data_IF_257347789679
#
_entry.id   IF_257347789679
#
_cell.length_a   1.000
_cell.length_b   1.000
_cell.length_c   1.000
_cell.angle_alpha   90.00
_cell.angle_beta   90.00
_cell.angle_gamma   90.00
#
_symmetry.space_group_name_H-M   'P 1'
#
loop_
_entity.id
_entity.type
_entity.pdbx_description
1 polymer ?
#
# COMPACT_ATOMS: atom_id res chain seq x y z
N UNK A 1 -21.80 7.40 18.10
CA UNK A 1 -21.97 6.73 16.70
C UNK A 1 -20.12 6.66 15.91
N UNK A 2 -19.33 7.58 16.32
CA UNK A 2 -18.12 7.85 16.09
C UNK A 2 -17.26 6.49 16.26
N UNK A 3 -17.74 5.46 17.23
CA UNK A 3 -17.02 4.48 17.33
C UNK A 3 -16.70 3.27 16.53
N UNK A 4 -18.00 3.37 15.63
CA UNK A 4 -17.39 2.27 14.55
C UNK A 4 -16.54 2.43 13.94
N UNK A 5 -16.33 4.08 13.16
CA UNK A 5 -15.25 4.18 12.06
C UNK A 5 -13.43 4.40 12.85
N UNK A 6 -13.74 4.47 14.20
CA UNK A 6 -12.65 4.47 15.21
C UNK A 6 -12.35 2.73 15.66
N UNK A 7 -13.12 1.96 15.38
CA UNK A 7 -13.33 0.38 15.60
C UNK A 7 -12.48 0.17 14.03
N UNK A 8 -12.85 0.43 13.15
CA UNK A 8 -12.45 -0.01 11.74
C UNK A 8 -11.10 0.42 11.59
N UNK A 9 -10.68 1.64 11.82
CA UNK A 9 -9.46 2.59 11.77
C UNK A 9 -8.35 1.49 12.78
N UNK A 10 -8.63 1.69 14.27
CA UNK A 10 -8.33 0.86 14.70
C UNK A 10 -7.68 -0.99 14.05
N UNK A 11 -8.56 -1.42 13.94
CA UNK A 11 -8.18 -2.57 13.31
C UNK A 11 -7.56 -2.25 11.40
N UNK A 12 -7.62 -1.60 11.07
CA UNK A 12 -6.44 -1.05 9.95
C UNK A 12 -5.27 -0.98 10.15
N UNK A 13 -5.31 -0.10 11.43
CA UNK A 13 -3.82 0.39 11.62
C UNK A 13 -3.10 -1.00 12.63
N UNK A 14 -4.02 -2.21 13.44
CA UNK A 14 -3.54 -3.36 13.97
C UNK A 14 -2.80 -4.20 12.55
N UNK A 15 -3.60 -4.18 11.41
CA UNK A 15 -3.02 -5.04 10.39
C UNK A 15 -1.72 -4.10 9.67
N UNK A 16 -2.07 -3.26 9.61
CA UNK A 16 -0.56 -2.35 9.13
C UNK A 16 0.70 -2.65 9.45
N UNK A 17 0.03 -2.78 11.30
CA UNK A 17 1.35 -2.50 12.23
C UNK A 17 1.77 -4.38 12.19
N UNK A 18 1.08 -5.19 11.93
CA UNK A 18 1.08 -6.40 11.69
C UNK A 18 2.23 -6.66 10.47
N UNK A 19 2.27 -5.95 9.45
CA UNK A 19 2.23 -6.08 7.82
C UNK A 19 3.95 -5.37 7.85
N UNK A 20 4.17 -4.17 8.97
CA UNK A 20 5.37 -3.53 9.61
C UNK A 20 6.20 -4.53 10.28
N UNK A 21 5.51 -5.17 11.38
CA UNK A 21 6.58 -6.02 11.62
C UNK A 21 7.34 -7.04 11.20
N UNK A 22 6.03 -7.66 10.10
CA UNK A 22 6.18 -9.04 9.84
C UNK A 22 7.38 -8.42 8.04
N UNK A 23 7.35 -7.47 7.65
CA UNK A 23 8.77 -6.94 6.71
C UNK A 23 10.03 -6.52 7.62
N UNK A 24 9.52 -5.74 8.60
CA UNK A 24 11.08 -5.88 9.15
C UNK A 24 11.31 -7.17 9.88
N UNK A 25 10.91 -8.13 10.36
CA UNK A 25 11.53 -9.43 10.61
C UNK A 25 12.41 -10.09 9.23
N UNK A 26 11.87 -9.62 8.22
CA UNK A 26 12.68 -9.91 6.96
C UNK A 26 14.14 -9.11 6.81
N UNK A 27 14.62 -8.22 7.44
CA UNK A 27 15.39 -6.99 7.41
C UNK A 27 16.47 -7.70 7.55
N UNK A 28 16.45 -8.91 8.88
CA UNK A 28 17.56 -9.60 9.51
C UNK A 28 18.04 -10.67 8.42
N UNK A 29 17.04 -11.11 7.78
CA UNK A 29 18.12 -12.19 6.92
C UNK A 29 17.84 -11.26 5.68
N UNK A 30 17.88 -10.33 5.32
CA UNK A 30 18.20 -9.13 4.10
C UNK A 30 19.40 -8.92 3.75
N UNK A 31 20.51 -9.19 2.69
CA UNK A 31 22.02 -8.83 2.30
C UNK A 31 21.51 -6.85 2.46
N UNK A 32 22.41 -6.28 2.77
CA UNK A 32 22.76 -4.68 2.50
C UNK A 32 21.97 -4.03 1.50
N UNK A 33 22.55 -4.98 0.08
CA UNK A 33 21.89 -4.61 -1.19
C UNK A 33 20.38 -3.69 -1.20
N UNK A 34 19.42 -5.20 -0.80
CA UNK A 34 18.16 -5.12 -0.80
C UNK A 34 17.73 -3.84 0.70
N UNK A 35 18.12 -3.71 1.35
CA UNK A 35 17.45 -2.77 2.73
C UNK A 35 16.92 -1.67 2.34
N UNK A 36 17.41 -0.85 1.18
CA UNK A 36 16.50 0.01 0.92
C UNK A 36 14.76 -0.29 0.23
N UNK A 37 15.03 -1.45 -0.37
CA UNK A 37 13.89 -1.92 -0.83
C UNK A 37 13.03 -2.27 0.32
N UNK A 38 13.19 -2.83 0.96
CA UNK A 38 12.32 -3.17 2.00
C UNK A 38 11.94 -1.32 2.95
N UNK A 39 13.24 -0.48 2.81
CA UNK A 39 12.65 0.83 3.71
C UNK A 39 11.25 1.10 2.82
N UNK A 40 11.71 1.07 1.33
CA UNK A 40 10.62 1.28 0.90
C UNK A 40 8.90 0.58 0.83
N UNK A 41 9.12 -1.17 1.03
CA UNK A 41 8.17 -1.45 1.73
C UNK A 41 7.77 -0.74 3.01
N UNK A 42 8.38 -0.83 3.90
CA UNK A 42 8.03 -0.59 5.49
C UNK A 42 7.23 1.10 4.96
N UNK A 43 8.17 1.71 4.39
CA UNK A 43 7.53 3.15 3.97
C UNK A 43 5.70 3.19 3.86
N UNK A 44 5.65 2.29 2.68
CA UNK A 44 4.09 2.27 1.89
C UNK A 44 3.31 1.13 2.87
N UNK A 45 3.67 0.83 4.08
CA UNK A 45 2.96 0.17 5.50
C UNK A 45 2.65 0.90 6.02
N UNK A 46 3.90 2.35 6.44
CA UNK A 46 4.17 3.00 8.00
C UNK A 46 3.02 4.13 7.27
N UNK A 47 2.75 4.46 6.17
CA UNK A 47 1.58 5.92 5.99
C UNK A 47 0.00 5.10 6.10
N UNK A 48 0.16 4.37 5.73
CA UNK A 48 -1.49 3.93 5.73
C UNK A 48 -1.79 3.34 7.42
N UNK A 49 -0.51 3.33 7.96
CA UNK A 49 -0.49 2.67 9.54
C UNK A 49 -0.70 4.10 10.37
N UNK A 50 0.03 4.84 9.64
CA UNK A 50 -0.05 6.31 10.59
C UNK A 50 -1.61 7.36 10.41
N UNK A 51 -1.72 6.98 8.94
CA UNK A 51 -3.55 7.59 8.70
C UNK A 51 -4.69 7.04 9.21
N UNK A 52 -4.54 5.77 9.40
CA UNK A 52 -5.37 4.76 10.37
C UNK A 52 -5.39 5.29 11.90
N UNK A 53 -4.08 5.36 12.57
CA UNK A 53 -4.06 5.83 14.13
C UNK A 53 -4.49 6.77 14.23
N UNK A 54 -4.35 8.02 13.47
CA UNK A 54 -4.70 9.73 13.21
C UNK A 54 -6.17 9.45 13.17
N UNK A 55 -6.82 8.57 11.92
CA UNK A 55 -8.23 8.61 12.14
C UNK A 55 -8.81 8.19 13.59
N UNK A 56 -8.01 6.87 14.17
CA UNK A 56 -9.02 6.42 15.69
C UNK A 56 -8.66 7.38 16.41
N UNK A 57 -7.72 7.98 16.73
CA UNK A 57 -7.64 8.96 17.38
C UNK A 57 -8.44 10.29 17.23
N UNK A 58 -9.01 10.98 15.48
CA UNK A 58 -9.91 11.80 15.51
C UNK A 58 -11.59 11.13 15.84
N UNK A 59 -11.63 10.38 15.56
CA UNK A 59 -12.98 9.53 16.14
C UNK A 59 -12.94 9.24 17.13
N UNK A 60 -12.55 9.48 18.08
CA UNK A 60 -12.23 8.55 19.19
C UNK A 60 -11.80 9.77 20.43
N UNK A 61 -10.92 10.75 20.03
CA UNK A 61 -10.36 11.48 21.30
C UNK A 61 -10.19 12.95 20.78
N UNK A 62 -9.73 13.30 19.90
CA UNK A 62 -9.74 14.26 19.61
C UNK A 62 -9.93 14.96 17.83
N UNK A 63 -10.99 15.55 18.09
CA UNK A 63 -11.68 16.26 16.34
C UNK A 63 -11.12 16.93 15.73
N UNK A 64 -9.90 17.83 16.03
CA UNK A 64 -9.04 18.14 15.61
C UNK A 64 -8.08 18.08 14.61
N UNK A 65 -7.98 16.73 14.59
CA UNK A 65 -7.06 16.08 14.06
C UNK A 65 -7.42 16.05 12.58
N UNK A 66 -8.51 16.31 12.06
CA UNK A 66 -9.28 16.07 11.04
C UNK A 66 -8.07 16.71 9.46
N UNK A 67 -7.64 17.71 9.69
CA UNK A 67 -6.77 18.00 8.20
C UNK A 67 -5.65 17.31 8.43
N UNK A 68 -4.75 16.94 9.87
CA UNK A 68 -3.77 15.90 9.50
C UNK A 68 -4.41 14.57 8.99
N UNK A 69 -5.20 13.92 9.55
CA UNK A 69 -5.94 13.02 8.87
C UNK A 69 -6.18 12.68 6.92
N UNK A 70 -6.84 14.17 6.63
CA UNK A 70 -6.94 14.07 5.29
C UNK A 70 -5.72 14.39 4.43
N UNK A 71 -4.49 14.87 5.25
CA UNK A 71 -2.75 14.88 4.65
C UNK A 71 -2.53 13.62 4.50
N UNK A 72 -2.76 13.18 5.50
CA UNK A 72 -1.72 11.75 5.96
C UNK A 72 -2.44 10.61 4.66
N UNK A 73 -3.97 10.31 4.87
CA UNK A 73 -4.47 9.65 3.81
C UNK A 73 -4.34 9.57 2.54
N UNK A 74 -4.31 10.91 2.33
CA UNK A 74 -4.11 11.53 0.89
C UNK A 74 -2.37 11.28 0.11
N UNK A 75 -1.60 11.46 1.34
CA UNK A 75 -0.41 10.72 1.04
C UNK A 75 -0.30 9.21 1.11
N UNK A 76 -0.79 8.71 1.78
CA UNK A 76 -0.63 7.12 1.63
C UNK A 76 -1.10 6.32 0.67
N UNK A 77 -2.63 7.46 -0.18
CA UNK A 77 -2.96 6.42 -1.18
C UNK A 77 -1.95 6.95 -2.81
N UNK A 78 -1.31 8.09 -2.67
CA UNK A 78 -0.58 8.39 -3.66
C UNK A 78 0.85 8.21 -3.82
N UNK A 79 1.76 7.41 -2.40
CA UNK A 79 3.12 7.26 -1.94
C UNK A 79 2.58 5.21 -1.83
N UNK A 80 1.93 4.98 -0.94
CA UNK A 80 2.24 4.24 -0.11
C UNK A 80 2.07 2.82 -1.29
N UNK A 81 0.92 2.56 -1.93
CA UNK A 81 0.37 1.55 -2.97
C UNK A 81 1.58 1.51 -3.89
N UNK A 82 1.65 2.75 -5.03
CA UNK A 82 3.12 2.87 -5.86
C UNK A 82 4.07 2.35 -5.58
N UNK A 83 4.50 2.51 -4.30
CA UNK A 83 5.72 1.87 -3.53
C UNK A 83 5.89 0.64 -3.54
N UNK A 84 4.88 0.28 -2.94
CA UNK A 84 4.33 -1.45 -2.84
C UNK A 84 4.32 -2.13 -4.03
N UNK A 85 3.82 -1.69 -5.20
CA UNK A 85 3.97 -2.27 -6.48
C UNK A 85 5.15 -1.91 -6.94
N UNK A 86 5.85 -0.72 -6.63
CA UNK A 86 7.44 -1.32 -7.77
C UNK A 86 8.31 -2.14 -7.05
N UNK A 87 8.03 -2.27 -5.73
CA UNK A 87 8.50 -3.34 -4.56
C UNK A 87 8.04 -4.85 -4.83
N UNK A 88 7.13 -5.20 -5.47
CA UNK A 88 6.61 -6.42 -6.05
C UNK A 88 7.08 -6.48 -7.03
N UNK A 89 6.97 -5.43 -8.19
CA UNK A 89 7.81 -5.79 -9.36
C UNK A 89 9.34 -6.27 -9.28
N UNK A 90 10.18 -5.28 -8.38
CA UNK A 90 11.21 -5.41 -8.47
C UNK A 90 11.78 -6.53 -7.77
N UNK A 91 10.86 -7.11 -7.00
CA UNK A 91 10.93 -8.41 -6.56
C UNK A 91 10.60 -10.04 -7.39
N UNK A 92 9.28 -9.51 -8.35
CA UNK A 92 9.15 -10.47 -9.17
C UNK A 92 9.69 -10.69 -10.48
N UNK A 93 10.67 -9.35 -10.83
CA UNK A 93 11.78 -9.67 -11.89
C UNK A 93 12.93 -9.51 -11.63
N UNK A 94 13.24 -9.67 -10.19
CA UNK A 94 14.67 -10.08 -9.54
C UNK A 94 15.52 -8.73 -10.06
N UNK A 95 15.06 -7.69 -10.01
CA UNK A 95 16.22 -6.66 -10.08
C UNK A 95 16.31 -6.04 -8.57
N UNK A 96 17.63 -6.09 -9.10
CA UNK A 96 18.91 -5.19 -7.71
C UNK A 96 18.96 -3.61 -8.19
N UNK A 97 18.13 -3.65 -7.67
CA UNK A 97 17.83 -1.55 -7.86
C UNK A 97 19.11 -1.39 -6.61
N UNK A 98 19.73 -0.13 -6.59
CA UNK A 98 20.66 0.37 -5.42
C UNK A 98 19.77 1.23 -4.70
N UNK A 99 20.24 1.82 -3.79
CA UNK A 99 19.40 2.54 -2.71
C UNK A 99 19.25 4.06 -3.67
N UNK A 100 20.04 4.41 -4.04
CA UNK A 100 20.07 6.06 -4.58
C UNK A 100 18.54 5.91 -6.27
N UNK A 101 18.72 4.34 -6.65
CA UNK A 101 17.57 4.30 -7.18
C UNK A 101 15.84 4.64 -6.82
N UNK A 102 16.00 3.46 -5.20
CA UNK A 102 14.51 4.13 -4.72
C UNK A 102 14.50 5.57 -4.51
N UNK A 103 15.27 6.18 -3.96
CA UNK A 103 15.60 7.31 -3.36
C UNK A 103 14.95 8.25 -5.16
N UNK A 104 15.45 8.16 -6.28
CA UNK A 104 15.02 8.58 -7.52
C UNK A 104 13.88 8.54 -7.71
N UNK A 105 13.42 7.21 -7.57
CA UNK A 105 12.01 6.50 -8.01
C UNK A 105 10.58 7.77 -6.85
N UNK A 106 11.22 8.02 -5.51
CA UNK A 106 10.62 8.07 -4.44
C UNK A 106 10.46 9.94 -4.56
N UNK A 107 11.42 10.45 -5.40
CA UNK A 107 11.52 11.72 -5.61
C UNK A 107 10.74 12.14 -6.95
N UNK A 108 10.97 11.27 -7.80
CA UNK A 108 10.16 11.20 -8.94
C UNK A 108 8.72 10.94 -8.76
N UNK A 109 8.54 10.47 -7.84
CA UNK A 109 6.62 10.30 -7.62
C UNK A 109 6.41 11.65 -6.82
N UNK A 110 7.09 12.04 -6.02
CA UNK A 110 6.70 13.16 -5.44
C UNK A 110 6.77 14.72 -6.42
N UNK A 111 7.74 14.49 -7.25
CA UNK A 111 8.01 15.57 -8.35
C UNK A 111 6.56 15.61 -9.39
N UNK A 112 6.10 14.24 -9.84
CA UNK A 112 5.26 14.16 -10.40
C UNK A 112 4.10 14.75 -9.48
N UNK A 113 3.78 14.14 -8.29
CA UNK A 113 2.41 14.48 -7.64
C UNK A 113 2.88 16.42 -7.62
N UNK A 114 3.76 16.69 -7.19
CA UNK A 114 3.80 18.45 -7.46
C UNK A 114 3.40 18.77 -8.72
N UNK A 115 3.62 18.50 -9.79
CA UNK A 115 3.51 18.93 -11.17
C UNK A 115 2.13 18.49 -11.49
N UNK A 116 1.50 17.38 -11.25
CA UNK A 116 -0.09 17.03 -11.52
C UNK A 116 -0.82 18.25 -10.71
N UNK A 117 -0.42 18.54 -9.15
CA UNK A 117 -1.19 19.23 -8.00
C UNK A 117 -0.91 20.78 -9.06
N UNK A 118 0.14 21.22 -9.47
CA UNK A 118 -0.04 22.54 -10.10
C UNK A 118 -0.75 22.33 -11.55
N UNK A 119 -0.89 21.54 -12.23
CA UNK A 119 -1.84 21.61 -13.47
C UNK A 119 -3.39 20.82 -12.89
N UNK A 120 -3.50 21.06 -11.69
CA UNK A 120 -4.87 20.71 -11.36
C UNK A 120 -5.46 19.63 -11.79
N UNK A 121 -4.55 18.17 -12.49
CA UNK A 121 -4.97 17.17 -13.05
C UNK A 121 -4.86 16.16 -12.06
N UNK A 122 -5.02 16.16 -10.92
CA UNK A 122 -4.20 15.79 -9.45
C UNK A 122 -5.36 14.21 -9.41
N UNK A 123 -6.72 14.39 -9.88
CA UNK A 123 -7.69 13.24 -9.49
C UNK A 123 -6.88 11.85 -10.60
N UNK A 124 -6.67 12.58 -11.98
CA UNK A 124 -6.33 12.09 -13.01
C UNK A 124 -5.31 10.70 -12.91
N UNK A 125 -4.34 11.70 -12.55
CA UNK A 125 -2.78 11.08 -11.60
C UNK A 125 -3.06 9.70 -10.41
N UNK A 126 -3.88 10.99 -9.34
CA UNK A 126 -4.12 9.37 -8.72
C UNK A 126 -4.76 8.37 -8.77
N UNK A 127 -5.81 8.11 -10.28
CA UNK A 127 -6.37 7.23 -10.75
C UNK A 127 -4.84 6.33 -11.21
N UNK A 128 -4.26 7.07 -12.17
CA UNK A 128 -3.38 6.55 -13.24
C UNK A 128 -2.33 6.02 -12.21
N UNK A 129 -1.97 6.60 -10.97
CA UNK A 129 -0.71 5.57 -10.46
C UNK A 129 -1.45 4.69 -9.17
N UNK A 130 -2.47 4.86 -9.10
CA UNK A 130 -3.06 3.20 -8.23
C UNK A 130 -3.77 2.37 -9.69
N UNK A 131 -3.71 2.34 -10.46
CA UNK A 131 -4.29 1.34 -11.71
C UNK A 131 -2.75 1.24 -12.07
N UNK A 132 -1.90 2.02 -12.13
CA UNK A 132 -0.69 1.54 -12.30
C UNK A 132 -0.01 0.40 -11.37
N UNK A 133 -0.20 1.28 -10.23
CA UNK A 133 0.65 0.25 -9.22
C UNK A 133 -0.13 -1.46 -8.82
N UNK A 134 -1.58 -1.23 -9.40
CA UNK A 134 -2.18 -2.81 -9.59
C UNK A 134 -2.18 -3.30 -10.43
N UNK A 135 -2.02 -2.65 -11.12
CA UNK A 135 -1.21 -3.36 -13.13
C UNK A 135 0.10 -4.35 -12.55
N UNK A 136 1.15 -3.72 -11.52
CA UNK A 136 2.49 -3.61 -11.38
C UNK A 136 2.11 -4.89 -10.55
N UNK A 137 1.16 -5.21 -9.66
CA UNK A 137 1.11 -6.05 -8.48
C UNK A 137 0.45 -7.34 -9.22
N UNK A 138 -0.35 -7.44 -10.05
CA UNK A 138 -0.81 -8.56 -10.72
C UNK A 138 0.32 -8.83 -12.12
N UNK A 139 1.14 -8.04 -12.58
CA UNK A 139 2.03 -8.27 -13.12
C UNK A 139 3.44 -8.82 -12.86
N UNK A 140 3.78 -8.84 -11.49
CA UNK A 140 4.49 -9.23 -10.47
C UNK A 140 4.14 -10.61 -10.07
N UNK A 141 2.96 -10.82 -9.97
CA UNK A 141 2.70 -12.08 -9.70
C UNK A 141 2.15 -13.20 -11.08
N UNK A 142 1.97 -12.32 -11.85
CA UNK A 142 1.97 -13.15 -13.71
C UNK A 142 3.46 -14.07 -13.84
N UNK A 143 4.51 -13.19 -13.60
CA UNK A 143 5.88 -13.32 -13.16
C UNK A 143 6.41 -14.44 -12.97
N UNK A 144 5.31 -15.22 -11.84
CA UNK A 144 5.76 -16.30 -11.31
C UNK A 144 5.20 -17.80 -12.01
N UNK A 145 4.54 -17.43 -12.45
CA UNK A 145 4.02 -19.05 -13.55
C UNK A 145 5.26 -19.61 -13.90
N UNK A 146 4.84 -21.31 -13.37
CA UNK A 146 3.41 -21.83 -13.09
C UNK A 146 2.74 -21.71 -11.86
N UNK A 147 3.18 -21.36 -10.42
CA UNK A 147 2.59 -21.12 -9.64
C UNK A 147 1.63 -20.45 -9.18
N UNK A 148 0.24 -20.84 -9.49
CA UNK A 148 -0.99 -20.79 -9.23
C UNK A 148 -0.82 -19.26 -7.67
N UNK A 149 -0.69 -19.37 -6.41
CA UNK A 149 -0.63 -18.84 -5.49
C UNK A 149 -0.27 -17.51 -5.43
N UNK A 150 0.82 -17.23 -5.85
CA UNK A 150 1.63 -15.69 -6.03
C UNK A 150 0.61 -14.55 -7.24
N UNK A 151 0.48 -15.34 -8.38
CA UNK A 151 -0.92 -15.23 -8.98
C UNK A 151 -2.71 -14.93 -8.32
N UNK A 152 -2.76 -15.61 -7.66
CA UNK A 152 -4.47 -15.89 -6.72
C UNK A 152 -3.97 -14.57 -5.63
N UNK A 153 -2.83 -14.20 -5.28
CA UNK A 153 -2.91 -13.25 -4.06
C UNK A 153 -2.35 -12.10 -5.19
N UNK A 154 -1.95 -11.86 -6.15
CA UNK A 154 -2.21 -10.66 -6.46
C UNK A 154 -3.18 -10.14 -7.17
N UNK A 155 -4.17 -10.96 -7.90
CA UNK A 155 -5.03 -11.01 -8.01
C UNK A 155 -6.68 -10.43 -6.92
N UNK A 156 -6.10 -11.22 -5.93
CA UNK A 156 -6.97 -10.80 -4.51
C UNK A 156 -7.07 -9.67 -4.10
N UNK A 157 -5.56 -9.46 -4.32
CA UNK A 157 -5.14 -8.06 -3.50
C UNK A 157 -5.67 -6.76 -4.65
N UNK A 158 -5.52 -6.97 -6.11
CA UNK A 158 -6.04 -5.88 -7.14
C UNK A 158 -7.65 -5.83 -6.90
N UNK A 159 -7.85 -7.11 -6.61
CA UNK A 159 -9.63 -7.00 -6.79
C UNK A 159 -10.18 -6.08 -5.24
N UNK A 160 -9.70 -6.63 -4.23
CA UNK A 160 -9.80 -5.91 -3.30
C UNK A 160 -10.09 -4.64 -2.83
N UNK A 161 -8.17 -3.78 -3.34
CA UNK A 161 -8.45 -2.24 -3.69
C UNK A 161 -9.19 -1.79 -5.06
N UNK A 162 -9.23 -2.66 -6.10
CA UNK A 162 -10.30 -1.98 -6.95
C UNK A 162 -11.34 -1.73 -6.21
N UNK A 163 -12.34 -3.09 -5.47
CA UNK A 163 -13.30 -2.58 -5.08
C UNK A 163 -13.92 -1.63 -4.05
N UNK A 164 -12.59 -1.75 -3.03
CA UNK A 164 -12.22 -0.40 -2.01
C UNK A 164 -12.37 0.71 -2.78
N UNK A 165 -11.69 1.33 -4.33
CA UNK A 165 -11.78 1.94 -4.69
C UNK A 165 -13.04 2.58 -5.79
N UNK A 166 -14.14 1.37 -5.65
CA UNK A 166 -15.48 1.81 -6.35
C UNK A 166 -16.05 2.12 -5.38
N UNK A 167 -16.05 1.53 -4.10
CA UNK A 167 -16.87 1.90 -3.05
C UNK A 167 -16.90 3.38 -2.63
N UNK A 168 -15.68 4.21 -2.89
CA UNK A 168 -15.70 5.13 -2.81
C UNK A 168 -16.11 6.14 -3.54
N UNK A 169 -15.72 5.54 -4.91
CA UNK A 169 -15.99 5.71 -6.34
C UNK A 169 -17.25 6.18 -6.63
N UNK A 170 -18.59 5.00 -6.06
CA UNK A 170 -20.03 4.99 -6.33
C UNK A 170 -20.50 6.46 -5.82
N UNK A 171 -20.71 7.72 -5.74
CA UNK A 171 -21.76 8.45 -5.34
C UNK A 171 -23.24 7.93 -5.01
N UNK A 172 -24.08 7.01 -5.48
CA UNK A 172 -25.21 6.84 -5.66
C UNK A 172 -25.61 5.79 -4.99
N UNK A 173 -26.37 5.91 -3.68
CA UNK A 173 -27.27 5.04 -2.72
C UNK A 173 -27.01 4.09 -1.85
N UNK A 174 -25.24 4.25 -1.30
CA UNK A 174 -25.29 3.92 -0.03
C UNK A 174 -25.06 4.75 1.36
N UNK A 175 -25.44 4.74 2.33
CA UNK A 175 -25.30 5.63 3.44
C UNK A 175 -23.48 5.79 3.57
N UNK A 176 -23.22 7.12 3.92
CA UNK A 176 -22.19 7.64 3.77
C UNK A 176 -21.29 7.08 4.98
N UNK A 177 -21.66 6.40 6.00
CA UNK A 177 -20.96 6.28 7.08
C UNK A 177 -20.43 4.35 6.86
N UNK A 178 -21.55 4.07 5.99
CA UNK A 178 -21.66 2.24 5.87
C UNK A 178 -20.24 2.41 4.91
N UNK A 179 -20.22 3.08 3.80
CA UNK A 179 -19.40 3.27 2.74
C UNK A 179 -16.99 3.06 3.28
N UNK A 180 -17.04 4.26 4.21
CA UNK A 180 -16.13 4.48 4.86
C UNK A 180 -15.80 2.89 5.86
N UNK A 181 -16.54 2.78 6.69
CA UNK A 181 -16.35 1.42 7.62
C UNK A 181 -16.06 0.37 6.38
N UNK A 182 -16.67 -0.07 5.70
CA UNK A 182 -16.48 -0.82 4.39
C UNK A 182 -15.07 -0.68 3.71
N UNK A 183 -14.68 0.20 3.21
CA UNK A 183 -13.42 0.47 3.14
C UNK A 183 -12.04 0.15 3.47
N UNK A 184 -12.62 0.37 5.11
CA UNK A 184 -11.38 0.33 5.66
C UNK A 184 -11.31 -1.25 6.14
N UNK A 185 -12.37 -1.52 6.25
CA UNK A 185 -12.36 -3.56 6.25
C UNK A 185 -12.12 -4.38 4.98
N UNK A 186 -12.38 -3.23 4.03
CA UNK A 186 -11.47 -4.10 2.60
C UNK A 186 -9.87 -3.72 2.87
N UNK A 187 -9.43 -2.75 3.06
CA UNK A 187 -8.21 -2.33 2.73
C UNK A 187 -7.55 -3.41 4.72
N UNK A 188 -7.99 -3.68 5.93
CA UNK A 188 -7.63 -4.33 6.48
C UNK A 188 -7.38 -5.52 5.82
N UNK A 189 -8.01 -6.02 4.95
CA UNK A 189 -7.84 -7.29 4.09
C UNK A 189 -6.39 -7.59 3.01
N UNK A 190 -6.92 -6.12 2.64
CA UNK A 190 -5.67 -6.21 1.67
C UNK A 190 -4.44 -5.97 1.65
N UNK A 191 -4.09 -4.80 3.06
CA UNK A 191 -2.44 -5.07 3.60
C UNK A 191 -1.89 -6.21 3.63
N UNK A 192 -2.57 -7.12 4.78
CA UNK A 192 -2.04 -8.58 5.34
C UNK A 192 -2.10 -9.74 3.59
N UNK A 193 -2.51 -9.41 2.72
CA UNK A 193 -2.72 -10.38 1.49
C UNK A 193 -1.34 -9.56 0.68
N UNK A 194 -1.16 -8.06 0.37
CA UNK A 194 -0.34 -7.81 -0.13
C UNK A 194 1.23 -8.23 0.78
N UNK A 195 1.42 -8.19 2.30
CA UNK A 195 2.45 -8.10 2.88
C UNK A 195 2.80 -9.49 2.60
N UNK A 196 1.77 -10.73 2.47
CA UNK A 196 2.03 -12.11 2.02
C UNK A 196 2.52 -12.23 0.87
N UNK A 197 2.11 -11.83 -0.34
CA UNK A 197 2.91 -11.78 -1.40
C UNK A 197 4.22 -10.82 -1.36
N UNK A 198 4.68 -9.88 -0.70
CA UNK A 198 5.64 -9.51 -1.09
C UNK A 198 6.75 -10.64 -0.26
N UNK A 199 6.42 -11.21 1.21
CA UNK A 199 7.42 -11.80 1.86
C UNK A 199 7.52 -13.48 0.90
N UNK A 200 6.18 -13.91 0.14
CA UNK A 200 6.51 -14.76 -0.60
C UNK A 200 7.36 -14.17 -1.77
N UNK A 201 7.37 -13.51 -2.66
CA UNK A 201 8.18 -12.70 -3.16
C UNK A 201 9.74 -12.54 -2.79
N UNK A 202 9.77 -12.49 -1.91
CA UNK A 202 11.35 -11.94 -1.38
C UNK A 202 11.78 -13.08 -0.59
N UNK A 203 11.17 -14.13 -0.59
CA UNK A 203 12.07 -15.47 0.06
C UNK A 203 12.22 -16.17 -1.10
N UNK A 204 11.77 -16.01 -2.42
CA UNK A 204 12.12 -16.62 -3.23
C UNK A 204 13.67 -15.71 -4.00
N UNK A 205 13.28 -14.84 -4.20
CA UNK A 205 14.54 -13.61 -4.44
C UNK A 205 15.92 -13.88 -3.68
N UNK A 206 15.91 -14.29 -2.20
CA UNK A 206 16.91 -14.79 -1.19
C UNK A 206 17.46 -16.29 -1.57
N UNK A 207 16.88 -17.12 -2.26
CA UNK A 207 16.58 -18.53 -2.78
C UNK A 207 17.67 -18.43 -3.72
N UNK A 208 17.60 -17.26 -5.33
CA UNK A 208 17.68 -17.74 -6.38
C UNK A 208 19.33 -17.26 -5.88
N UNK A 209 19.88 -15.77 -4.84
CA UNK A 209 21.18 -15.72 -5.09
C UNK A 209 22.00 -16.74 -3.95
N UNK A 210 20.90 -17.85 -3.08
CA UNK A 210 22.02 -18.70 -2.86
C UNK A 210 22.63 -19.95 -3.98
N UNK A 211 21.76 -20.03 -4.61
CA UNK A 211 22.12 -21.11 -5.87
C UNK A 211 23.44 -19.80 -6.67
#
# INVERSE_FOLDING_TARGET
MQYSTALSDSLLAIACLACLLAIGKLRSRTAEDQRPGLFCMQMGFALPLAAAVVGALRFGLMPDLSEMHGWLSRASSLLGLPLLGLAALCLGRQWHWSGPTWGRLLLGLCAFFELFRQLGWLDEYRMGVQLGSLLLIVYAGLMQWPQRLPLLLALAVTALFGLAGLVIGTEGSMGWFLRIDLFHALLALAYPLLAWLLIRLAGRYSRAKAL
#
